data_IF_950216657975
#
_entry.id   IF_950216657975
#
_cell.length_a   1.000
_cell.length_b   1.000
_cell.length_c   1.000
_cell.angle_alpha   90.00
_cell.angle_beta   90.00
_cell.angle_gamma   90.00
#
_symmetry.space_group_name_H-M   'P 1'
#
loop_
_entity.id
_entity.type
_entity.pdbx_description
1 polymer ?
#
# COMPACT_ATOMS: atom_id res chain seq x y z
N UNK A 1 -7.55 18.30 -1.18
CA UNK A 1 -5.96 17.84 -1.68
C UNK A 1 -5.92 16.64 -0.45
N UNK A 2 -6.43 15.47 -0.79
CA UNK A 2 -6.20 14.05 -0.28
C UNK A 2 -4.68 13.82 -0.28
N UNK A 3 -4.58 13.17 0.69
CA UNK A 3 -3.27 12.69 0.93
C UNK A 3 -3.19 11.57 1.39
N UNK A 4 -3.01 10.02 0.44
CA UNK A 4 -2.84 8.66 1.21
C UNK A 4 -1.19 8.50 0.83
N UNK A 5 -1.25 7.64 2.65
CA UNK A 5 0.26 6.79 2.31
C UNK A 5 0.21 5.39 2.75
N UNK A 6 0.58 4.89 1.51
CA UNK A 6 0.42 3.24 1.60
C UNK A 6 1.73 2.99 2.10
N UNK A 7 1.65 1.71 3.57
CA UNK A 7 2.96 1.31 3.61
C UNK A 7 2.56 -0.07 3.62
N UNK A 8 4.13 -0.58 2.85
CA UNK A 8 4.13 -2.36 2.82
C UNK A 8 5.97 -2.43 2.60
N UNK A 9 5.71 -3.97 2.77
CA UNK A 9 7.11 -4.35 3.24
C UNK A 9 7.91 -4.54 2.16
N UNK A 10 9.08 -3.99 1.53
CA UNK A 10 10.10 -3.94 0.82
C UNK A 10 10.36 -4.70 -0.31
N UNK A 11 9.86 -4.51 -1.55
CA UNK A 11 10.05 -5.67 -1.96
C UNK A 11 8.49 -6.57 -2.40
N UNK A 12 7.96 -6.38 -1.51
CA UNK A 12 6.62 -7.14 -1.47
C UNK A 12 5.59 -6.71 -3.15
N UNK A 13 5.69 -5.59 -4.06
CA UNK A 13 4.82 -5.36 -4.41
C UNK A 13 5.45 -5.33 -6.00
N UNK A 14 5.35 -5.50 -7.39
CA UNK A 14 5.97 -5.23 -8.47
C UNK A 14 5.54 -3.62 -8.89
N UNK A 15 6.18 -3.08 -9.55
CA UNK A 15 5.87 -1.76 -10.03
C UNK A 15 4.63 -1.67 -10.85
N UNK A 16 3.99 -3.22 -11.34
CA UNK A 16 2.70 -2.77 -11.86
C UNK A 16 1.63 -3.31 -10.83
N UNK A 17 1.79 -3.76 -9.57
CA UNK A 17 0.81 -3.66 -8.36
C UNK A 17 0.80 -2.69 -7.89
N UNK A 18 2.05 -1.34 -7.71
CA UNK A 18 1.97 -0.53 -7.26
C UNK A 18 1.31 0.56 -8.05
N UNK A 19 1.47 0.33 -9.34
CA UNK A 19 0.70 1.34 -10.31
C UNK A 19 -0.78 1.25 -10.24
N UNK A 20 -0.96 0.04 -9.91
CA UNK A 20 -2.47 -0.53 -10.43
C UNK A 20 -3.42 -0.37 -8.34
N UNK A 21 -2.59 0.23 -7.69
CA UNK A 21 -2.98 0.72 -6.29
C UNK A 21 -3.19 1.68 -6.19
N UNK A 22 -2.34 2.86 -6.59
CA UNK A 22 -2.40 3.77 -6.97
C UNK A 22 -3.79 4.41 -7.85
N UNK A 23 -4.04 3.84 -8.87
CA UNK A 23 -5.01 3.87 -9.61
C UNK A 23 -6.15 3.85 -8.96
N UNK A 24 -6.68 2.79 -7.82
CA UNK A 24 -7.96 1.96 -7.95
C UNK A 24 -8.07 2.78 -6.24
N UNK A 25 -6.75 3.30 -5.20
CA UNK A 25 -7.02 4.46 -4.23
C UNK A 25 -7.66 5.37 -4.70
N UNK A 26 -6.84 5.97 -5.92
CA UNK A 26 -7.53 7.65 -6.26
C UNK A 26 -9.43 7.10 -6.62
N UNK A 27 -9.36 6.68 -7.62
CA UNK A 27 -10.91 6.21 -8.03
C UNK A 27 -11.25 6.15 -6.88
N UNK A 28 -11.19 5.16 -5.70
CA UNK A 28 -12.10 5.29 -4.04
C UNK A 28 -12.32 6.55 -3.83
N UNK A 29 -11.22 7.20 -3.50
CA UNK A 29 -11.37 8.58 -2.95
C UNK A 29 -12.06 9.56 -4.16
N UNK A 30 -12.10 9.53 -4.95
CA UNK A 30 -12.57 10.18 -5.86
C UNK A 30 -14.49 10.07 -6.36
N UNK A 31 -14.50 8.83 -5.67
CA UNK A 31 -15.82 8.43 -5.39
C UNK A 31 -16.83 8.71 -4.13
N UNK A 32 -15.86 8.82 -2.89
CA UNK A 32 -16.02 8.88 -2.53
C UNK A 32 -16.47 10.53 -1.83
N UNK A 33 -15.87 11.24 -2.39
CA UNK A 33 -15.51 12.66 -2.04
C UNK A 33 -16.94 12.86 -3.06
N UNK A 34 -16.84 12.42 -4.06
CA UNK A 34 -17.91 13.18 -5.20
C UNK A 34 -17.35 14.27 -5.93
N UNK A 35 -16.34 14.48 -6.29
CA UNK A 35 -16.14 15.30 -7.20
C UNK A 35 -15.03 14.94 -7.62
N UNK A 36 -14.86 14.98 -8.89
CA UNK A 36 -14.27 14.59 -9.89
C UNK A 36 -13.12 15.34 -10.12
N UNK A 37 -13.20 16.46 -9.62
CA UNK A 37 -12.51 17.68 -9.80
C UNK A 37 -10.46 16.87 -9.11
N UNK A 38 -10.77 16.79 -7.79
CA UNK A 38 -9.96 16.43 -6.99
C UNK A 38 -8.98 15.21 -7.32
N UNK A 39 -9.31 14.28 -8.63
CA UNK A 39 -8.48 13.04 -9.08
C UNK A 39 -7.13 13.93 -9.48
N UNK A 40 -6.93 14.97 -9.84
CA UNK A 40 -6.04 15.14 -10.27
C UNK A 40 -4.64 16.04 -9.55
N UNK A 41 -5.18 15.89 -8.40
CA UNK A 41 -5.01 16.49 -6.85
C UNK A 41 -4.70 15.58 -5.95
N UNK A 42 -5.12 14.46 -5.81
CA UNK A 42 -5.01 13.48 -5.02
C UNK A 42 -3.57 13.09 -4.99
N UNK A 43 -2.94 12.58 -4.05
CA UNK A 43 -2.00 12.30 -3.44
C UNK A 43 -1.58 10.64 -3.64
N UNK A 44 -0.97 9.64 -3.96
CA UNK A 44 -1.62 8.45 -3.22
C UNK A 44 0.56 8.80 -3.25
N UNK A 45 0.81 7.62 -2.21
CA UNK A 45 2.12 7.95 -1.66
C UNK A 45 2.74 6.10 -0.99
N UNK A 46 3.69 5.14 -1.85
CA UNK A 46 3.47 3.90 -1.46
C UNK A 46 5.19 3.74 -0.91
N UNK A 47 5.44 3.82 0.33
CA UNK A 47 5.97 3.63 1.05
C UNK A 47 6.73 2.13 1.53
N UNK A 48 8.17 1.99 0.83
CA UNK A 48 8.45 0.30 1.68
C UNK A 48 9.48 0.60 2.52
N UNK A 49 9.27 -0.48 3.46
CA UNK A 49 9.65 -0.39 4.94
C UNK A 49 10.53 -1.97 4.81
N UNK A 50 11.63 -1.73 4.79
CA UNK A 50 12.69 -3.05 4.74
C UNK A 50 13.29 -4.10 6.17
N UNK A 51 13.29 -5.23 5.69
CA UNK A 51 13.06 -6.18 7.10
C UNK A 51 13.59 -5.48 8.32
N UNK A 52 13.35 -5.67 9.03
CA UNK A 52 14.11 -4.95 10.27
C UNK A 52 13.19 -3.15 10.57
N UNK A 53 12.54 -2.87 10.14
CA UNK A 53 12.04 -1.88 10.00
C UNK A 53 10.50 -1.76 10.62
N UNK A 54 10.07 -2.96 10.60
CA UNK A 54 8.48 -3.13 10.96
C UNK A 54 8.38 -4.57 11.32
N UNK A 55 6.90 -4.74 12.41
CA UNK A 55 6.79 -5.90 13.40
C UNK A 55 5.41 -5.92 13.79
N UNK A 56 5.16 -6.99 14.29
CA UNK A 56 4.03 -7.14 15.00
C UNK A 56 3.95 -7.37 16.13
N UNK A 57 3.18 -6.92 17.16
CA UNK A 57 3.19 -7.83 18.47
C UNK A 57 4.50 -7.72 19.21
N UNK A 58 5.33 -6.85 18.59
CA UNK A 58 6.97 -6.12 19.71
C UNK A 58 7.48 -7.36 18.79
N UNK A 59 7.52 -8.18 17.49
CA UNK A 59 8.66 -9.13 16.91
C UNK A 59 9.04 -8.68 15.69
N UNK A 60 9.65 -8.13 15.34
CA UNK A 60 10.27 -7.43 14.17
C UNK A 60 9.85 -8.99 13.11
N UNK A 61 9.16 -8.83 11.49
CA UNK A 61 8.36 -9.55 11.20
C UNK A 61 9.71 -8.95 9.42
N UNK A 62 9.73 -10.39 8.90
CA UNK A 62 10.30 -10.09 7.68
C UNK A 62 9.35 -10.21 6.44
N UNK A 63 9.86 -9.96 4.87
CA UNK A 63 9.02 -10.04 3.82
C UNK A 63 8.82 -11.16 4.02
N UNK A 64 9.36 -12.61 3.50
CA UNK A 64 9.90 -13.70 3.60
C UNK A 64 8.43 -14.44 4.57
N UNK A 65 8.89 -13.94 5.59
CA UNK A 65 7.95 -14.97 6.48
C UNK A 65 6.36 -14.48 6.32
N UNK A 66 6.35 -13.19 5.91
CA UNK A 66 5.18 -12.34 6.10
C UNK A 66 4.56 -13.50 4.60
N UNK A 67 4.93 -13.69 3.67
CA UNK A 67 5.01 -14.32 2.37
C UNK A 67 4.72 -16.22 2.28
N UNK A 68 5.39 -16.24 3.73
CA UNK A 68 4.88 -17.95 3.94
C UNK A 68 3.30 -17.91 4.69
N UNK A 69 3.29 -17.13 5.56
CA UNK A 69 1.84 -16.96 6.58
C UNK A 69 0.98 -17.05 5.65
N UNK A 70 0.69 -16.22 4.10
CA UNK A 70 0.16 -15.70 3.63
C UNK A 70 -0.30 -16.66 2.78
N UNK A 71 0.85 -17.77 2.28
CA UNK A 71 0.50 -18.39 1.57
C UNK A 71 -0.26 -20.01 1.96
N UNK A 72 -0.13 -20.00 3.79
CA UNK A 72 -1.26 -20.62 4.06
C UNK A 72 -2.51 -20.35 4.30
N UNK A 73 -2.99 -19.12 3.46
CA UNK A 73 -3.91 -18.85 4.44
C UNK A 73 -5.38 -18.65 2.15
N UNK A 74 -6.60 -18.89 3.08
CA UNK A 74 -7.07 -18.92 1.48
C UNK A 74 -8.43 -18.49 1.40
#
# INVERSE_FOLDING_TARGET
MPMITIQTPAGGLTAEQKSAMIAKVTDAVVEAEGIEAVRKSTFVLIQEVPDGGWGIGGRAVTLDAMRAALAGTR
#
